data_IF_741276749752
#
_entry.id   IF_741276749752
#
_cell.length_a   1.000
_cell.length_b   1.000
_cell.length_c   1.000
_cell.angle_alpha   90.00
_cell.angle_beta   90.00
_cell.angle_gamma   90.00
#
_symmetry.space_group_name_H-M   'P 1'
#
loop_
_entity.id
_entity.type
_entity.pdbx_description
1 polymer ?
#
# COMPACT_ATOMS: atom_id res chain seq x y z
N UNK A 1 -6.80 13.22 0.10
CA UNK A 1 -7.05 13.91 -1.43
C UNK A 1 -6.67 13.17 -2.33
N UNK A 2 -7.26 12.30 -3.19
CA UNK A 2 -6.74 11.85 -4.24
C UNK A 2 -6.23 12.46 -5.14
N UNK A 3 -5.01 12.22 -5.99
CA UNK A 3 -4.36 13.08 -7.40
C UNK A 3 -5.35 13.26 -8.26
N UNK A 4 -6.96 12.92 -7.95
CA UNK A 4 -7.88 13.27 -9.69
C UNK A 4 -8.86 14.26 -8.72
N UNK A 5 -8.47 14.62 -7.73
CA UNK A 5 -9.13 16.32 -7.08
C UNK A 5 -8.12 17.52 -7.78
N UNK A 6 -8.61 18.20 -8.36
CA UNK A 6 -8.42 19.53 -8.89
C UNK A 6 -7.05 20.15 -7.82
N UNK A 7 -8.27 20.00 -6.14
CA UNK A 7 -7.08 20.88 -5.10
C UNK A 7 -5.86 20.06 -5.02
N UNK A 8 -5.43 18.61 -5.42
CA UNK A 8 -4.44 17.69 -5.24
C UNK A 8 -3.32 18.12 -5.88
N UNK A 9 -3.75 18.41 -7.43
CA UNK A 9 -2.71 19.13 -8.30
C UNK A 9 -2.12 20.69 -7.67
N UNK A 10 -2.95 21.21 -7.30
CA UNK A 10 -2.71 22.69 -7.42
C UNK A 10 -1.56 22.74 -5.58
N UNK A 11 -1.50 21.80 -4.81
CA UNK A 11 -1.09 21.43 -3.87
C UNK A 11 0.35 20.32 -3.62
N UNK A 12 0.33 19.09 -5.02
CA UNK A 12 0.92 18.42 -4.90
C UNK A 12 2.51 18.43 -4.32
N UNK A 13 3.22 19.94 -4.39
CA UNK A 13 4.47 19.97 -3.43
C UNK A 13 4.19 20.91 -2.45
N UNK A 14 3.29 20.50 -1.78
CA UNK A 14 2.83 21.55 -0.75
C UNK A 14 2.81 20.76 0.90
N UNK A 15 2.61 19.37 0.37
CA UNK A 15 2.30 18.28 1.11
C UNK A 15 2.95 16.92 1.27
N UNK A 16 2.98 15.92 2.61
CA UNK A 16 3.65 14.82 2.17
C UNK A 16 3.00 14.02 2.94
N UNK A 17 2.19 13.13 2.37
CA UNK A 17 2.14 11.68 3.00
C UNK A 17 2.74 10.86 3.67
N UNK A 18 2.26 10.22 4.93
CA UNK A 18 3.39 9.35 5.83
C UNK A 18 2.58 8.65 6.95
N UNK A 19 3.29 7.59 7.01
CA UNK A 19 2.85 6.62 8.13
C UNK A 19 3.44 6.23 9.10
N UNK A 20 3.05 6.48 9.84
CA UNK A 20 3.89 5.70 11.65
C UNK A 20 3.45 4.77 12.38
N UNK A 21 3.82 3.67 12.72
CA UNK A 21 3.14 2.63 13.55
C UNK A 21 4.62 2.38 14.60
N UNK A 22 4.12 1.71 15.71
CA UNK A 22 4.17 1.12 16.44
C UNK A 22 4.06 0.01 17.20
N UNK A 23 4.72 -0.99 17.74
CA UNK A 23 4.32 -2.47 17.78
C UNK A 23 5.30 -3.15 18.98
N UNK A 24 4.66 -3.99 20.09
CA UNK A 24 5.50 -4.64 21.07
C UNK A 24 5.88 -5.78 20.19
N UNK A 25 6.27 -6.75 21.37
CA UNK A 25 6.56 -8.30 21.16
C UNK A 25 5.56 -9.10 21.18
N UNK A 26 4.21 -8.76 21.49
CA UNK A 26 2.78 -9.46 21.80
C UNK A 26 2.04 -9.36 20.51
N UNK A 27 2.64 -8.68 19.50
CA UNK A 27 2.18 -8.10 18.45
C UNK A 27 0.75 -7.30 18.05
N UNK A 28 1.03 -6.49 19.17
CA UNK A 28 0.11 -4.94 19.18
C UNK A 28 0.78 -4.06 18.63
N UNK A 29 -0.30 -3.42 17.16
CA UNK A 29 0.35 -2.66 16.39
C UNK A 29 -0.70 -1.73 16.84
N UNK A 30 -0.17 -0.41 16.63
CA UNK A 30 -0.72 1.33 16.91
C UNK A 30 0.01 1.79 15.57
N UNK A 31 -1.27 2.54 15.08
CA UNK A 31 -0.60 2.56 13.47
C UNK A 31 -1.52 4.04 13.29
N UNK A 32 -0.98 5.40 12.41
CA UNK A 32 -1.34 6.57 12.26
C UNK A 32 -0.80 6.78 10.61
N UNK A 33 -1.69 8.27 10.06
CA UNK A 33 -1.37 8.70 8.95
C UNK A 33 -2.01 8.07 8.11
N UNK A 34 -1.65 8.36 6.68
CA UNK A 34 -2.59 8.56 5.59
C UNK A 34 -1.71 8.42 4.43
N UNK A 35 -1.62 7.20 3.60
CA UNK A 35 -1.29 6.94 2.67
C UNK A 35 -1.88 6.62 1.45
N UNK A 36 -1.80 6.62 -0.06
CA UNK A 36 -2.43 6.12 -1.30
C UNK A 36 -2.58 4.49 -1.05
N UNK A 37 -2.10 4.35 -0.49
CA UNK A 37 -1.85 2.74 -0.54
C UNK A 37 -2.27 2.02 1.12
N UNK A 38 -2.91 1.41 1.14
CA UNK A 38 -3.63 1.35 2.78
C UNK A 38 -2.58 -0.26 2.81
N UNK A 39 -2.21 -0.42 3.92
CA UNK A 39 -1.43 -1.59 4.51
C UNK A 39 -2.32 -2.41 4.62
N UNK A 40 -2.24 -4.21 4.44
CA UNK A 40 -2.28 -5.24 4.29
C UNK A 40 -2.39 -5.82 4.96
N UNK A 41 -2.95 -6.60 5.80
CA UNK A 41 -3.16 -7.76 6.74
C UNK A 41 -3.39 -8.89 6.02
N UNK A 42 -2.39 -9.89 6.22
CA UNK A 42 -2.85 -11.21 5.80
C UNK A 42 -2.88 -12.30 6.76
N UNK A 43 -3.96 -12.93 7.16
CA UNK A 43 -4.23 -13.64 8.36
C UNK A 43 -3.53 -14.98 7.42
N UNK A 44 -2.72 -15.20 8.54
CA UNK A 44 -1.86 -16.81 8.05
C UNK A 44 -2.85 -18.72 8.05
N UNK A 45 -3.85 -18.19 9.47
CA UNK A 45 -4.56 -19.44 9.42
C UNK A 45 -5.67 -19.32 8.35
N UNK A 46 -6.95 -18.29 7.61
CA UNK A 46 -7.37 -18.38 6.62
C UNK A 46 -7.07 -17.81 5.68
N UNK A 47 -5.98 -17.23 5.24
CA UNK A 47 -5.06 -16.28 3.95
C UNK A 47 -6.42 -15.62 3.85
N UNK A 48 -7.13 -15.00 5.23
CA UNK A 48 -7.66 -14.09 5.17
C UNK A 48 -7.17 -12.62 4.79
N UNK A 49 -7.72 -11.52 3.58
CA UNK A 49 -7.18 -10.40 3.25
C UNK A 49 -7.90 -9.23 3.72
N UNK A 50 -7.37 -8.41 4.66
CA UNK A 50 -7.90 -6.97 4.91
C UNK A 50 -6.62 -5.72 4.82
N UNK A 51 -7.56 -4.73 4.68
CA UNK A 51 -6.50 -3.32 4.82
C UNK A 51 -6.85 -2.70 6.11
N UNK A 52 -6.12 -1.43 6.23
CA UNK A 52 -5.89 -1.05 7.70
C UNK A 52 -6.32 0.36 7.04
N UNK A 53 -7.37 0.64 7.20
CA UNK A 53 -7.59 2.37 6.67
C UNK A 53 -6.81 3.60 7.15
N UNK A 54 -6.80 4.05 6.09
CA UNK A 54 -6.43 5.75 6.85
C UNK A 54 -7.10 6.42 7.42
N UNK A 55 -6.07 6.24 8.65
CA UNK A 55 -6.52 7.58 10.09
C UNK A 55 -5.38 8.79 9.55
N UNK A 56 -5.78 9.76 8.97
CA UNK A 56 -5.03 10.86 9.13
C UNK A 56 -5.19 12.12 8.23
N UNK A 57 -4.16 12.65 8.49
CA UNK A 57 -4.16 14.39 7.27
C UNK A 57 -3.03 14.01 6.86
N UNK A 58 -3.16 15.29 5.35
CA UNK A 58 -2.14 15.75 4.89
C UNK A 58 -1.08 16.50 5.70
N UNK A 59 -0.04 16.30 5.89
CA UNK A 59 0.95 16.75 6.54
C UNK A 59 1.21 18.15 5.74
N UNK A 60 0.80 19.63 6.13
CA UNK A 60 1.50 20.46 5.32
C UNK A 60 0.20 21.64 4.52
N UNK A 61 -0.99 21.20 5.19
CA UNK A 61 -2.10 21.73 4.58
C UNK A 61 -3.00 22.54 5.46
N UNK A 62 -2.92 21.61 6.69
CA UNK A 62 -3.72 22.13 7.68
C UNK A 62 -2.93 22.94 8.65
N UNK A 63 -2.40 23.95 9.86
CA UNK A 63 -2.31 23.90 10.83
C UNK A 63 -2.12 23.34 11.83
N UNK A 64 -3.65 22.55 11.97
CA UNK A 64 -4.28 21.25 12.92
C UNK A 64 -4.63 20.63 12.26
N UNK A 65 -3.58 19.99 11.44
CA UNK A 65 -3.58 18.37 11.06
C UNK A 65 -3.28 17.55 12.27
N UNK A 66 -3.31 17.41 13.13
CA UNK A 66 -2.70 16.49 14.60
C UNK A 66 -4.60 16.46 15.70
N UNK A 67 -4.98 17.56 15.40
CA UNK A 67 -5.65 17.40 16.57
C UNK A 67 -7.32 16.71 16.16
N UNK A 68 -7.45 15.84 16.83
CA UNK A 68 -8.08 14.29 17.06
C UNK A 68 -8.33 13.24 16.87
N UNK A 69 -6.57 13.40 16.29
CA UNK A 69 -6.61 11.75 15.38
C UNK A 69 -6.55 10.58 16.36
N UNK A 70 -7.39 9.83 15.79
CA UNK A 70 -7.28 8.18 16.77
C UNK A 70 -6.23 7.63 15.65
N UNK A 71 -5.69 6.55 16.22
CA UNK A 71 -4.51 5.46 16.17
C UNK A 71 -5.62 4.62 15.64
N UNK A 72 -5.58 4.04 14.73
CA UNK A 72 -5.58 2.42 14.62
C UNK A 72 -4.91 1.12 15.09
N UNK A 73 -5.69 1.00 15.99
CA UNK A 73 -4.71 -0.72 17.04
C UNK A 73 -5.75 -1.54 16.03
N UNK A 74 -4.31 -2.61 16.16
CA UNK A 74 -5.17 -4.06 15.96
C UNK A 74 -3.74 -5.18 15.77
N UNK A 75 -4.15 -6.32 16.23
CA UNK A 75 -3.28 -7.44 16.33
C UNK A 75 -2.57 -8.40 16.16
N UNK A 76 -1.54 -8.70 15.64
CA UNK A 76 -0.48 -9.55 14.86
C UNK A 76 -0.58 -10.82 15.41
N UNK A 77 -1.53 -11.94 15.26
CA UNK A 77 -1.10 -13.61 15.11
C UNK A 77 0.12 -14.17 15.09
N UNK A 78 0.71 -14.91 15.40
CA UNK A 78 2.14 -15.72 14.98
C UNK A 78 1.79 -16.73 13.42
N UNK A 79 2.35 -16.21 12.27
CA UNK A 79 2.31 -16.06 11.43
C UNK A 79 1.60 -15.07 10.21
N UNK A 80 0.83 -14.19 11.10
CA UNK A 80 0.40 -13.31 10.26
C UNK A 80 1.02 -12.47 9.61
N UNK A 81 0.82 -11.31 8.43
CA UNK A 81 1.48 -10.66 7.51
C UNK A 81 0.94 -9.47 7.98
N UNK A 82 1.98 -8.19 7.92
CA UNK A 82 1.76 -6.97 7.52
C UNK A 82 2.60 -6.39 6.52
N UNK A 83 1.70 -5.89 5.40
CA UNK A 83 2.52 -5.27 4.19
C UNK A 83 1.99 -3.86 3.33
N UNK A 84 3.52 -3.17 3.72
CA UNK A 84 3.04 -1.76 3.39
C UNK A 84 3.89 -1.57 1.79
N UNK A 85 2.87 -0.80 0.90
CA UNK A 85 3.45 -0.74 -0.73
C UNK A 85 3.39 0.64 -0.77
N UNK A 86 4.09 1.47 -1.65
CA UNK A 86 3.77 2.54 -2.30
C UNK A 86 2.92 2.49 -3.54
N UNK A 87 2.17 3.46 -4.09
CA UNK A 87 1.06 3.42 -5.11
C UNK A 87 2.35 3.07 -6.34
N UNK A 88 3.44 3.27 -6.32
CA UNK A 88 4.53 2.55 -7.61
C UNK A 88 4.38 1.46 -8.06
N UNK A 89 3.65 0.55 -6.76
CA UNK A 89 3.34 -0.82 -7.34
C UNK A 89 2.33 -1.03 -8.19
N UNK A 90 1.25 -0.39 -7.65
CA UNK A 90 -0.24 -0.58 -7.73
C UNK A 90 -0.42 -0.34 -9.12
N UNK A 91 -0.14 0.99 -9.27
CA UNK A 91 -0.14 1.75 -10.18
C UNK A 91 0.52 1.24 -11.31
N UNK A 92 1.50 0.52 -11.62
CA UNK A 92 2.25 -0.07 -12.29
C UNK A 92 1.42 -0.40 -13.67
N UNK A 93 2.07 -0.09 -14.67
CA UNK A 93 1.15 -0.91 -15.93
C UNK A 93 1.71 -1.09 -17.66
N UNK A 94 0.41 -1.48 -17.86
CA UNK A 94 1.31 -2.14 -19.56
C UNK A 94 1.05 -0.82 -20.74
N UNK A 95 1.88 -1.26 -21.66
CA UNK A 95 1.59 -0.22 -22.89
C UNK A 95 0.74 0.28 -23.00
N UNK A 96 0.26 1.60 -23.59
CA UNK A 96 -0.97 2.24 -23.93
C UNK A 96 -0.85 1.31 -24.98
N UNK A 97 -1.84 1.18 -25.40
CA UNK A 97 -2.61 0.07 -27.00
C UNK A 97 -2.72 1.18 -27.89
N UNK A 98 -1.93 1.33 -28.83
CA UNK A 98 -1.84 2.36 -29.71
C UNK A 98 -3.18 2.39 -30.48
N UNK A 99 -4.01 3.11 -30.68
CA UNK A 99 -5.50 2.58 -31.38
C UNK A 99 -6.78 2.89 -30.90
N UNK A 100 -6.95 2.72 -30.00
CA UNK A 100 -8.51 2.66 -28.99
C UNK A 100 -8.46 4.15 -28.74
N UNK A 101 -10.23 4.16 -28.85
CA UNK A 101 -11.10 5.60 -28.83
C UNK A 101 -10.52 6.20 -27.27
N UNK A 102 -10.97 7.76 -26.62
CA UNK A 102 -10.57 8.41 -26.17
C UNK A 102 -10.60 7.88 -24.66
N UNK A 103 -10.39 6.82 -23.81
CA UNK A 103 -10.57 5.81 -22.67
C UNK A 103 -8.91 5.93 -22.33
N UNK A 104 -8.10 6.75 -22.48
CA UNK A 104 -6.63 6.80 -21.87
C UNK A 104 -6.39 6.11 -20.23
N UNK A 105 -7.12 4.72 -19.85
CA UNK A 105 -6.71 4.29 -18.84
C UNK A 105 -6.09 3.39 -19.23
N UNK A 106 -4.69 2.97 -19.07
CA UNK A 106 -3.68 2.29 -19.04
C UNK A 106 -3.69 1.14 -17.51
N UNK A 107 -4.02 0.08 -18.62
CA UNK A 107 -4.72 -1.32 -17.43
C UNK A 107 -3.22 -1.39 -16.25
N UNK A 108 -3.77 -0.91 -15.15
CA UNK A 108 -2.65 -1.26 -13.44
C UNK A 108 -2.03 -2.68 -13.13
N UNK A 109 -1.29 -2.75 -12.40
CA UNK A 109 -0.87 -3.91 -12.02
C UNK A 109 -2.29 -4.52 -10.83
N UNK A 110 -2.85 -3.19 -9.93
CA UNK A 110 -3.62 -3.41 -8.78
C UNK A 110 -3.22 -3.91 -7.30
N UNK A 111 -4.33 -4.19 -6.81
CA UNK A 111 -4.38 -4.28 -5.40
C UNK A 111 -4.51 -5.21 -5.78
N UNK A 112 -5.52 -6.05 -6.10
CA UNK A 112 -6.38 -7.35 -6.58
C UNK A 112 -4.94 -8.49 -7.18
N UNK A 113 -3.85 -8.03 -7.82
CA UNK A 113 -2.94 -8.76 -7.81
C UNK A 113 -1.47 -8.90 -7.12
N UNK A 114 -1.64 -7.92 -6.14
CA UNK A 114 -0.59 -7.64 -5.57
C UNK A 114 -1.26 -8.64 -4.29
N UNK A 115 -3.04 -8.79 -3.85
CA UNK A 115 -3.64 -9.27 -3.16
C UNK A 115 -3.23 -10.86 -3.10
N UNK A 116 -3.60 -11.40 -4.36
CA UNK A 116 -3.43 -12.91 -4.45
C UNK A 116 -1.91 -13.74 -4.41
N UNK A 117 -0.81 -12.56 -4.89
CA UNK A 117 0.38 -12.78 -4.48
C UNK A 117 0.79 -13.13 -3.17
N UNK A 118 0.33 -12.17 -1.96
CA UNK A 118 0.33 -12.08 -1.01
C UNK A 118 0.02 -13.24 -0.75
N UNK A 119 -1.34 -13.52 -0.45
CA UNK A 119 -2.46 -15.31 -0.48
C UNK A 119 -1.28 -16.39 -0.94
N UNK A 120 -0.81 -16.41 -1.78
CA UNK A 120 -0.49 -17.60 -2.41
C UNK A 120 1.04 -18.01 -1.81
N UNK A 121 1.47 -16.64 -1.37
CA UNK A 121 2.99 -16.63 -0.48
C UNK A 121 2.69 -16.79 0.71
N UNK A 122 1.92 -16.57 1.34
CA UNK A 122 1.69 -16.18 2.81
C UNK A 122 2.58 -17.13 3.77
N UNK A 123 2.70 -18.51 3.52
CA UNK A 123 3.44 -19.46 4.05
C UNK A 123 5.04 -18.74 4.63
N UNK A 124 5.68 -18.32 3.09
CA UNK A 124 6.85 -18.05 3.02
C UNK A 124 7.20 -16.79 3.73
N UNK A 125 8.24 -16.90 3.69
CA UNK A 125 9.48 -15.39 4.42
C UNK A 125 9.26 -14.23 3.53
N UNK A 126 9.18 -13.46 4.55
CA UNK A 126 8.86 -11.90 4.16
C UNK A 126 10.13 -11.52 2.70
N UNK A 127 10.92 -12.38 2.77
CA UNK A 127 11.96 -11.98 1.70
C UNK A 127 11.68 -12.76 0.54
N UNK A 128 11.40 -13.92 0.78
CA UNK A 128 10.65 -14.51 -0.42
C UNK A 128 9.29 -13.46 -1.56
N UNK A 129 8.41 -13.40 -0.69
CA UNK A 129 7.06 -12.57 -0.23
C UNK A 129 7.41 -11.41 -0.98
N UNK A 130 8.38 -10.45 -0.70
CA UNK A 130 9.01 -9.49 -1.38
C UNK A 130 9.27 -9.82 -2.91
N UNK A 131 9.93 -10.67 -3.02
CA UNK A 131 10.65 -11.28 -4.60
C UNK A 131 9.52 -11.61 -5.39
N UNK A 132 8.44 -12.25 -4.71
CA UNK A 132 7.10 -12.77 -5.61
C UNK A 132 6.51 -11.46 -5.80
N UNK A 133 6.46 -10.25 -5.37
CA UNK A 133 5.34 -8.95 -5.64
C UNK A 133 6.32 -8.19 -6.65
N UNK A 134 7.81 -7.99 -6.42
CA UNK A 134 8.20 -7.65 -6.91
C UNK A 134 8.67 -8.44 -8.64
N UNK A 135 9.06 -9.82 -8.65
CA UNK A 135 8.79 -10.36 -9.82
C UNK A 135 7.57 -10.18 -10.87
N UNK A 136 6.52 -10.51 -9.99
CA UNK A 136 5.05 -10.01 -10.43
C UNK A 136 4.85 -8.45 -11.04
N UNK A 137 5.41 -7.70 -10.24
CA UNK A 137 5.12 -6.69 -10.94
C UNK A 137 6.11 -6.40 -12.58
N UNK A 138 7.63 -6.49 -12.15
CA UNK A 138 8.41 -6.62 -13.61
C UNK A 138 7.98 -7.67 -14.38
N UNK A 139 7.31 -8.59 -14.48
CA UNK A 139 6.43 -9.61 -15.48
C UNK A 139 5.48 -8.20 -16.23
N UNK A 140 4.63 -7.55 -15.36
CA UNK A 140 3.40 -7.18 -15.79
C UNK A 140 3.77 -5.61 -16.25
N UNK A 141 4.21 -5.05 -15.64
CA UNK A 141 4.57 -3.20 -16.27
C UNK A 141 5.57 -3.19 -17.77
N UNK A 142 5.53 -2.29 -18.08
CA UNK A 142 5.96 -2.07 -19.62
C UNK A 142 7.55 -1.24 -19.11
N UNK A 143 7.43 -0.11 -18.34
CA UNK A 143 8.36 0.24 -17.75
C UNK A 143 8.20 0.71 -16.01
N UNK A 144 9.00 1.44 -15.25
CA UNK A 144 8.79 1.78 -14.00
C UNK A 144 8.76 3.02 -14.33
N UNK A 145 8.00 3.60 -13.74
CA UNK A 145 7.10 5.48 -14.28
C UNK A 145 7.40 6.05 -12.83
N UNK A 146 7.40 5.09 -11.54
CA UNK A 146 7.53 5.93 -10.06
C UNK A 146 8.26 4.74 -9.10
N UNK A 147 8.70 5.12 -7.72
CA UNK A 147 9.45 4.59 -7.06
C UNK A 147 8.64 3.37 -6.29
N UNK A 148 9.05 2.16 -6.25
CA UNK A 148 8.59 1.42 -5.80
C UNK A 148 9.29 1.07 -4.33
N UNK A 149 8.39 1.11 -3.26
CA UNK A 149 8.77 0.94 -1.83
C UNK A 149 7.82 -0.48 -1.46
N UNK A 150 8.82 -1.33 -0.55
CA UNK A 150 7.58 -2.59 -0.20
C UNK A 150 8.63 -2.67 1.37
N UNK A 151 7.80 -3.02 2.21
CA UNK A 151 8.18 -3.27 3.70
C UNK A 151 7.07 -4.77 3.96
N UNK A 152 7.48 -6.01 4.53
CA UNK A 152 6.95 -7.12 4.99
C UNK A 152 7.52 -7.61 6.43
N UNK A 153 6.05 -7.24 7.10
CA UNK A 153 6.48 -8.18 8.78
C UNK A 153 5.86 -9.28 8.41
N UNK A 154 6.32 -9.79 9.31
CA UNK A 154 5.81 -11.43 9.43
C UNK A 154 5.83 -11.75 11.11
N UNK A 155 4.67 -11.76 11.89
CA UNK A 155 4.86 -12.43 13.17
C UNK A 155 5.41 -13.54 13.69
N UNK A 156 6.33 -13.86 14.14
CA UNK A 156 7.13 -14.63 14.81
C UNK A 156 6.28 -15.40 15.93
#
# INVERSE_FOLDING_TARGET
>A
LSQKSMIGRQYSSMYMTFRMFRFDHDGNFEIFGNDHAEPIICRQDSGEISTIPSTGFLLGIMEDAILDNQTHKFKLNPGDLLIFCSDGIAEGHKEPKQGGSSDHHREEFGEERINAIIQAHREKTPDEIIEAIVAGLDSYIHAQEDDVTLLVIKKK
#
